data_IF_224530191814
#
_entry.id   IF_224530191814
#
_cell.length_a   1.000
_cell.length_b   1.000
_cell.length_c   1.000
_cell.angle_alpha   90.00
_cell.angle_beta   90.00
_cell.angle_gamma   90.00
#
_symmetry.space_group_name_H-M   'P 1'
#
loop_
_entity.id
_entity.type
_entity.pdbx_description
1 polymer ?
#
# COMPACT_ATOMS: atom_id res chain seq x y z
N UNK A 1 -139.86 -27.62 -54.29
CA UNK A 1 -138.93 -26.71 -54.02
C UNK A 1 -138.43 -28.12 -53.12
N UNK A 2 -137.30 -28.03 -52.93
CA UNK A 2 -136.24 -27.79 -51.46
C UNK A 2 -134.81 -26.47 -51.78
N UNK A 3 -134.48 -25.91 -51.57
CA UNK A 3 -134.15 -24.79 -51.45
C UNK A 3 -132.54 -25.19 -51.23
N UNK A 4 -131.76 -23.96 -52.12
CA UNK A 4 -130.21 -24.38 -52.33
C UNK A 4 -129.88 -23.63 -51.28
N UNK A 5 -128.68 -24.25 -50.25
CA UNK A 5 -127.97 -23.46 -49.35
C UNK A 5 -126.98 -22.35 -49.72
N UNK A 6 -127.21 -21.10 -49.02
CA UNK A 6 -126.33 -19.62 -49.11
C UNK A 6 -125.04 -20.00 -49.36
N UNK A 7 -124.26 -19.73 -50.70
CA UNK A 7 -122.74 -19.64 -50.59
C UNK A 7 -122.04 -18.85 -49.50
N UNK A 8 -120.79 -19.12 -49.26
CA UNK A 8 -119.96 -18.27 -48.02
C UNK A 8 -119.60 -17.02 -47.95
N UNK A 9 -119.25 -16.30 -46.82
CA UNK A 9 -119.29 -14.72 -47.25
C UNK A 9 -118.07 -14.50 -47.87
N UNK A 10 -118.01 -12.76 -48.25
CA UNK A 10 -116.87 -12.07 -49.15
C UNK A 10 -115.82 -12.62 -47.85
N UNK A 11 -114.45 -12.93 -48.56
CA UNK A 11 -113.09 -13.33 -47.82
C UNK A 11 -112.62 -11.42 -48.32
N UNK A 12 -111.93 -11.57 -46.86
CA UNK A 12 -111.63 -9.97 -46.36
C UNK A 12 -110.46 -9.18 -46.85
N UNK A 13 -110.89 -8.21 -46.41
CA UNK A 13 -109.96 -6.96 -46.92
C UNK A 13 -108.36 -6.97 -47.02
N UNK A 14 -107.54 -6.40 -47.47
CA UNK A 14 -106.17 -6.46 -47.94
C UNK A 14 -104.85 -6.64 -46.63
N UNK A 15 -104.44 -7.30 -47.37
CA UNK A 15 -102.57 -7.44 -46.88
C UNK A 15 -101.94 -5.62 -46.72
N UNK A 16 -101.38 -5.13 -45.83
CA UNK A 16 -100.89 -3.42 -46.13
C UNK A 16 -99.69 -4.17 -46.98
N UNK A 17 -98.82 -3.25 -47.65
CA UNK A 17 -97.56 -3.37 -48.22
C UNK A 17 -96.44 -3.69 -47.31
N UNK A 18 -95.27 -4.51 -47.86
CA UNK A 18 -94.19 -4.98 -46.32
C UNK A 18 -93.67 -3.85 -46.72
N UNK A 19 -93.56 -2.92 -45.63
CA UNK A 19 -92.05 -2.00 -45.14
C UNK A 19 -90.61 -2.05 -45.80
N UNK A 20 -89.97 -0.97 -46.31
CA UNK A 20 -88.93 -1.32 -46.72
C UNK A 20 -87.60 -1.66 -45.38
N UNK A 21 -87.00 -2.47 -46.10
CA UNK A 21 -86.21 -3.15 -44.79
C UNK A 21 -85.10 -1.62 -44.77
N UNK A 22 -84.80 -1.60 -43.15
CA UNK A 22 -83.41 -0.90 -42.72
C UNK A 22 -82.25 -0.92 -43.50
N UNK A 23 -81.50 0.41 -43.71
CA UNK A 23 -80.29 0.57 -44.12
C UNK A 23 -79.39 -0.42 -43.26
N UNK A 24 -78.65 -0.74 -43.77
CA UNK A 24 -77.61 -1.48 -42.74
C UNK A 24 -76.82 -0.52 -42.05
N UNK A 25 -76.36 -0.98 -40.58
CA UNK A 25 -75.22 0.23 -39.56
C UNK A 25 -73.83 0.49 -40.38
N UNK A 26 -73.65 1.68 -40.42
CA UNK A 26 -72.34 2.14 -40.84
C UNK A 26 -70.95 0.95 -39.65
N UNK A 27 -70.42 0.34 -40.61
CA UNK A 27 -69.26 -0.30 -39.58
C UNK A 27 -68.42 0.49 -38.61
N UNK A 28 -68.66 -0.17 -37.92
CA UNK A 28 -67.63 0.40 -36.64
C UNK A 28 -66.20 1.27 -36.90
N UNK A 29 -65.77 2.46 -36.51
CA UNK A 29 -64.36 2.59 -36.46
C UNK A 29 -63.40 1.49 -36.03
N UNK A 30 -62.26 0.95 -36.29
CA UNK A 30 -61.09 -0.09 -35.98
C UNK A 30 -60.68 0.94 -34.63
N UNK A 31 -60.27 0.53 -33.46
CA UNK A 31 -59.65 0.48 -32.18
C UNK A 31 -58.25 1.36 -32.73
N UNK A 32 -57.49 2.01 -31.85
CA UNK A 32 -56.19 2.95 -31.65
C UNK A 32 -55.38 1.46 -31.03
N UNK A 33 -54.24 1.87 -31.92
CA UNK A 33 -53.25 0.67 -31.74
C UNK A 33 -52.38 1.25 -30.73
N UNK A 34 -51.80 -0.30 -29.70
CA UNK A 34 -50.99 -0.01 -28.47
C UNK A 34 -50.36 1.11 -28.51
N UNK A 35 -49.95 1.86 -27.20
CA UNK A 35 -48.60 2.27 -26.81
C UNK A 35 -47.19 1.63 -27.50
N UNK A 36 -46.32 2.53 -27.57
CA UNK A 36 -44.48 1.72 -28.09
C UNK A 36 -44.40 1.06 -26.41
N UNK A 37 -43.63 0.46 -26.86
CA UNK A 37 -42.78 -0.06 -25.35
C UNK A 37 -41.98 0.43 -24.78
N UNK A 38 -41.53 0.86 -23.89
CA UNK A 38 -40.46 2.06 -22.93
C UNK A 38 -39.03 1.86 -23.75
N UNK A 39 -38.10 2.61 -23.73
CA UNK A 39 -36.79 2.67 -24.15
C UNK A 39 -35.89 1.49 -23.23
N UNK A 40 -34.58 1.42 -23.99
CA UNK A 40 -33.65 0.53 -23.27
C UNK A 40 -32.96 1.73 -22.02
N UNK A 41 -32.82 0.75 -20.96
CA UNK A 41 -31.68 1.32 -19.83
C UNK A 41 -30.41 1.87 -20.59
N UNK A 42 -29.57 2.99 -20.36
CA UNK A 42 -28.49 3.44 -20.81
C UNK A 42 -27.35 2.57 -19.78
N UNK A 43 -25.66 2.77 -20.72
CA UNK A 43 -24.89 1.93 -19.94
C UNK A 43 -24.62 1.98 -18.72
N UNK A 44 -23.70 1.34 -18.07
CA UNK A 44 -23.41 2.06 -16.80
C UNK A 44 -21.72 2.90 -17.16
N UNK A 45 -21.66 3.75 -16.15
CA UNK A 45 -20.57 4.73 -16.29
C UNK A 45 -19.26 4.30 -16.29
N UNK A 46 -18.04 4.49 -16.87
CA UNK A 46 -16.63 4.61 -16.56
C UNK A 46 -16.27 4.29 -15.28
N UNK A 47 -15.28 3.74 -15.09
CA UNK A 47 -14.40 3.65 -13.43
C UNK A 47 -13.72 5.03 -13.04
N UNK A 48 -13.87 5.36 -11.85
CA UNK A 48 -12.77 6.68 -11.58
C UNK A 48 -11.42 6.23 -11.74
N UNK A 49 -10.97 7.45 -11.96
CA UNK A 49 -9.24 7.70 -12.12
C UNK A 49 -8.52 7.35 -11.02
N UNK A 50 -7.33 6.77 -11.10
CA UNK A 50 -6.54 6.45 -10.13
C UNK A 50 -6.02 7.67 -9.48
N UNK A 51 -5.61 7.54 -7.99
CA UNK A 51 -5.03 8.18 -7.24
C UNK A 51 -3.96 8.60 -7.43
N UNK A 52 -3.86 10.05 -7.08
CA UNK A 52 -2.12 10.43 -7.06
C UNK A 52 -1.33 9.66 -6.40
N UNK A 53 0.21 9.50 -6.45
CA UNK A 53 0.99 8.59 -5.67
C UNK A 53 1.61 9.49 -4.67
N UNK A 54 1.72 9.53 -3.36
CA UNK A 54 2.11 10.08 -2.30
C UNK A 54 3.24 10.53 -2.29
N UNK A 55 3.82 11.91 -1.56
CA UNK A 55 5.15 12.31 -1.55
C UNK A 55 6.39 12.08 -1.26
N UNK A 56 7.71 12.18 -2.07
CA UNK A 56 8.78 11.64 -1.34
C UNK A 56 9.04 11.62 0.12
N UNK A 57 9.94 11.03 1.00
CA UNK A 57 10.24 11.57 2.15
C UNK A 57 11.19 12.30 2.51
N UNK A 58 11.47 12.71 3.38
CA UNK A 58 12.56 13.90 4.03
C UNK A 58 13.71 13.25 3.80
N UNK A 59 14.89 14.49 3.73
CA UNK A 59 16.12 13.34 3.88
C UNK A 59 16.50 13.71 4.72
N UNK A 60 17.38 12.57 5.59
CA UNK A 60 17.76 12.19 6.86
C UNK A 60 19.08 13.41 7.45
N UNK A 61 18.83 13.51 8.40
CA UNK A 61 20.10 14.38 8.86
C UNK A 61 21.28 14.24 8.78
N UNK A 62 22.30 15.30 8.44
CA UNK A 62 23.97 15.60 8.46
C UNK A 62 24.40 14.54 9.48
N UNK A 63 25.45 13.41 9.22
CA UNK A 63 26.44 13.23 9.81
C UNK A 63 26.76 13.93 10.79
N UNK A 64 27.51 13.64 11.92
CA UNK A 64 28.75 14.55 12.47
C UNK A 64 30.06 14.90 12.12
N UNK A 65 30.23 15.43 12.32
CA UNK A 65 31.71 15.98 12.25
C UNK A 65 32.53 14.83 12.75
N UNK A 66 33.98 14.41 11.38
CA UNK A 66 34.84 13.28 12.61
C UNK A 66 35.84 13.85 13.48
N UNK A 67 36.13 14.02 14.42
CA UNK A 67 37.13 14.32 15.52
C UNK A 67 38.56 13.74 15.00
N UNK A 68 39.19 14.32 13.90
CA UNK A 68 40.64 14.54 13.66
C UNK A 68 41.76 15.03 13.84
N UNK A 69 41.35 15.78 15.04
CA UNK A 69 42.44 17.01 15.75
C UNK A 69 42.97 15.95 17.28
N UNK A 70 42.34 14.84 17.48
CA UNK A 70 42.80 14.37 18.83
C UNK A 70 43.51 13.44 18.19
N UNK A 71 45.48 14.30 17.96
CA UNK A 71 46.55 13.15 18.10
C UNK A 71 46.84 12.21 19.59
N UNK A 72 46.52 11.65 19.86
CA UNK A 72 46.30 10.55 20.68
C UNK A 72 47.52 9.59 20.23
N UNK A 73 48.62 10.07 21.25
CA UNK A 73 50.07 9.42 21.33
C UNK A 73 50.07 8.63 22.75
N UNK A 74 50.77 7.30 22.30
CA UNK A 74 51.31 6.24 23.32
C UNK A 74 52.71 6.40 22.95
N UNK A 75 53.79 6.61 23.98
CA UNK A 75 54.90 5.92 23.91
C UNK A 75 55.55 6.18 25.45
N UNK A 76 56.33 5.02 25.73
CA UNK A 76 56.92 4.97 26.69
C UNK A 76 58.87 4.33 26.09
N UNK A 77 59.45 5.14 27.11
CA UNK A 77 60.98 4.23 27.15
C UNK A 77 61.61 3.93 28.65
N UNK A 78 61.93 2.86 29.06
CA UNK A 78 62.42 2.64 30.90
C UNK A 78 63.54 1.36 30.42
N UNK A 79 64.21 2.00 31.64
CA UNK A 79 65.43 1.12 31.32
C UNK A 79 65.65 0.30 33.12
N UNK A 80 66.13 -0.83 32.84
CA UNK A 80 65.97 -1.41 34.41
C UNK A 80 67.05 -1.25 34.96
N UNK A 81 67.22 -1.28 36.55
CA UNK A 81 68.07 -0.96 37.31
C UNK A 81 68.75 -1.49 38.32
N UNK A 82 67.35 -2.68 38.72
CA UNK A 82 67.37 -3.58 39.49
C UNK A 82 68.46 -4.85 38.88
N UNK A 83 69.56 -5.16 40.07
CA UNK A 83 70.66 -6.25 40.11
C UNK A 83 70.17 -7.70 39.80
N UNK A 84 68.89 -8.33 40.37
CA UNK A 84 68.62 -9.43 40.53
C UNK A 84 67.94 -9.53 38.83
N UNK A 85 68.15 -10.98 38.59
CA UNK A 85 68.05 -11.56 37.63
C UNK A 85 66.15 -11.94 37.46
N UNK A 86 65.89 -11.42 35.83
CA UNK A 86 64.68 -11.89 35.94
C UNK A 86 63.87 -12.96 36.56
N UNK A 87 62.98 -13.47 36.99
CA UNK A 87 62.46 -14.87 36.52
C UNK A 87 61.75 -15.55 35.90
N UNK A 88 62.12 -16.37 35.81
CA UNK A 88 61.59 -17.41 33.54
C UNK A 88 60.33 -16.88 33.65
N UNK A 89 59.38 -16.95 34.82
CA UNK A 89 57.88 -16.86 34.46
C UNK A 89 57.24 -15.54 34.48
N UNK A 90 58.17 -14.37 35.40
CA UNK A 90 57.57 -13.24 35.39
C UNK A 90 57.89 -11.82 34.42
N UNK A 91 56.90 -10.94 34.21
CA UNK A 91 57.43 -10.09 33.15
C UNK A 91 58.79 -9.38 33.54
N UNK A 92 59.53 -8.70 32.52
CA UNK A 92 60.60 -8.40 33.17
C UNK A 92 60.65 -6.26 33.37
N UNK A 93 60.82 -6.43 34.49
CA UNK A 93 60.77 -5.05 35.31
C UNK A 93 61.43 -3.73 34.82
N UNK A 94 60.91 -2.71 33.98
CA UNK A 94 61.79 -1.59 34.14
C UNK A 94 61.15 -0.86 34.73
N UNK A 95 62.20 -0.72 35.84
CA UNK A 95 61.51 -0.05 37.06
C UNK A 95 62.05 1.47 37.24
N UNK A 96 63.03 1.77 36.32
CA UNK A 96 63.38 3.55 35.94
C UNK A 96 62.84 3.66 34.74
N UNK A 97 61.48 4.39 34.45
CA UNK A 97 60.54 4.92 33.37
C UNK A 97 61.59 6.38 33.57
N UNK A 98 62.27 6.56 32.13
CA UNK A 98 63.12 7.40 31.37
C UNK A 98 61.82 8.37 30.66
N UNK A 99 60.73 7.83 29.69
CA UNK A 99 60.08 8.90 29.88
C UNK A 99 58.37 7.67 29.24
N UNK A 100 57.56 8.74 30.13
CA UNK A 100 56.04 8.38 29.69
C UNK A 100 55.14 9.03 30.11
N UNK A 101 54.84 10.01 29.13
CA UNK A 101 54.02 11.22 29.24
C UNK A 101 52.51 10.78 29.61
N UNK A 102 51.91 9.61 29.25
CA UNK A 102 50.26 8.88 29.18
C UNK A 102 50.02 7.96 30.21
N UNK A 103 51.68 7.31 31.27
CA UNK A 103 51.54 6.20 32.38
C UNK A 103 50.96 5.48 31.70
N UNK A 104 51.73 4.97 30.39
CA UNK A 104 50.67 3.60 30.04
C UNK A 104 51.68 2.53 30.08
N UNK A 105 52.65 2.50 30.52
CA UNK A 105 53.60 1.43 31.01
C UNK A 105 53.66 1.53 32.51
N UNK A 106 53.44 0.53 32.98
CA UNK A 106 53.20 0.28 34.57
C UNK A 106 54.68 -0.43 35.04
N UNK A 107 55.30 0.05 35.66
CA UNK A 107 57.06 0.04 36.32
C UNK A 107 57.05 -1.45 37.23
N UNK A 108 55.54 -0.98 38.24
CA UNK A 108 55.61 -2.07 39.42
C UNK A 108 55.16 -3.47 38.73
N UNK A 109 54.88 -3.78 37.41
CA UNK A 109 54.45 -4.93 36.84
C UNK A 109 55.51 -5.21 35.60
N UNK A 110 55.75 -4.16 35.40
CA UNK A 110 56.67 -4.38 33.92
C UNK A 110 55.51 -4.58 32.67
N UNK A 111 54.86 -4.06 32.44
CA UNK A 111 53.22 -4.16 31.68
C UNK A 111 53.26 -2.47 30.83
N UNK A 112 52.96 -2.79 29.87
CA UNK A 112 52.16 -2.00 28.92
C UNK A 112 50.81 -1.84 28.70
N UNK A 113 49.91 -0.89 28.74
CA UNK A 113 48.97 -1.17 28.83
C UNK A 113 48.16 -0.66 27.32
N UNK A 114 47.34 -0.87 26.45
CA UNK A 114 47.22 -0.51 25.03
C UNK A 114 45.89 0.42 25.67
N UNK A 115 45.66 1.60 25.71
CA UNK A 115 45.11 2.35 25.73
C UNK A 115 44.06 2.97 24.40
N UNK A 116 45.08 3.18 23.47
CA UNK A 116 44.66 3.66 21.89
C UNK A 116 44.76 2.24 20.90
N UNK A 117 43.49 2.43 20.53
CA UNK A 117 43.86 0.92 19.39
C UNK A 117 44.87 1.51 18.30
N UNK A 118 46.00 0.95 17.88
CA UNK A 118 46.77 1.03 16.44
C UNK A 118 48.08 0.42 16.30
N UNK A 119 48.85 0.25 15.85
CA UNK A 119 49.96 -0.19 15.54
C UNK A 119 51.14 0.09 16.26
N UNK A 120 51.66 -0.75 17.01
CA UNK A 120 53.17 -0.25 18.35
C UNK A 120 54.15 -1.06 17.72
N UNK A 121 55.61 -0.04 17.86
CA UNK A 121 57.23 -0.55 18.10
C UNK A 121 57.24 -0.52 19.24
N UNK A 122 57.98 -1.84 19.93
CA UNK A 122 58.21 -2.27 21.06
C UNK A 122 59.90 -2.48 20.46
N UNK A 123 60.66 -1.78 20.83
CA UNK A 123 62.09 -2.04 21.05
C UNK A 123 62.90 -2.45 22.50
N UNK A 124 63.61 -3.11 22.41
CA UNK A 124 64.64 -3.29 23.66
C UNK A 124 66.16 -3.83 23.45
N UNK A 125 66.94 -2.99 24.32
CA UNK A 125 68.69 -3.70 24.33
C UNK A 125 68.95 -4.20 25.81
N UNK A 126 69.79 -5.44 25.36
CA UNK A 126 70.23 -6.11 26.60
C UNK A 126 72.02 -5.86 26.65
N UNK A 127 72.31 -5.22 27.63
CA UNK A 127 73.92 -5.07 27.80
C UNK A 127 74.44 -6.47 28.87
#
# INVERSE_FOLDING_TARGET
>A
IPGIPGLPGQPGSDGRDGENGPKGEQGQKGDRGPPGQPGKVGPLGPPGMRGIPGSTGLSGPMGEPGDYKVTFKSAFSAARSISSYPRREQPVRFDRVLADEKGHYESRYGRFTCRLPGTYYFTYHVT
#
